data_IF_385545527841
#
_entry.id   IF_385545527841
#
_cell.length_a   1.000
_cell.length_b   1.000
_cell.length_c   1.000
_cell.angle_alpha   90.00
_cell.angle_beta   90.00
_cell.angle_gamma   90.00
#
_symmetry.space_group_name_H-M   'P 1'
#
loop_
_entity.id
_entity.type
_entity.pdbx_description
1 polymer ?
#
# COMPACT_ATOMS: atom_id res chain seq x y z
N UNK A 1 -7.87 -10.65 0.94
CA UNK A 1 -7.05 -10.87 1.86
C UNK A 1 -7.03 -12.68 1.70
N UNK A 2 -6.45 -13.09 0.67
CA UNK A 2 -6.09 -14.63 0.01
C UNK A 2 -5.49 -15.14 1.30
N UNK A 3 -5.76 -16.82 1.43
CA UNK A 3 -5.09 -17.47 2.71
C UNK A 3 -4.63 -18.87 2.36
N UNK A 4 -2.84 -19.31 2.06
CA UNK A 4 -2.44 -20.26 1.33
C UNK A 4 -1.48 -20.88 2.02
N UNK A 5 -1.41 -22.21 1.86
CA UNK A 5 0.01 -23.12 3.52
C UNK A 5 0.94 -22.43 2.16
N UNK A 6 2.16 -22.67 3.30
CA UNK A 6 3.57 -22.11 2.70
C UNK A 6 4.15 -23.10 1.76
N UNK A 7 3.79 -24.22 1.51
CA UNK A 7 3.84 -25.43 0.17
C UNK A 7 3.09 -25.02 -0.64
N UNK A 8 1.89 -24.17 -0.60
CA UNK A 8 1.15 -23.81 -1.92
C UNK A 8 1.66 -22.40 -2.70
N UNK A 9 2.29 -21.63 -1.61
CA UNK A 9 2.95 -20.88 -1.94
C UNK A 9 4.55 -20.81 -2.24
N UNK A 10 5.01 -21.82 -2.40
CA UNK A 10 6.42 -22.77 -2.83
C UNK A 10 5.79 -23.47 -4.25
N UNK A 11 5.25 -23.75 -4.16
CA UNK A 11 4.69 -24.54 -5.74
C UNK A 11 4.64 -23.12 -6.72
N UNK A 12 3.63 -22.06 -6.33
CA UNK A 12 3.29 -21.27 -7.35
C UNK A 12 4.05 -19.54 -7.05
N UNK A 13 5.24 -19.93 -6.33
CA UNK A 13 5.91 -18.25 -5.77
C UNK A 13 5.80 -17.05 -7.13
N UNK A 14 6.00 -17.51 -8.40
CA UNK A 14 6.22 -16.58 -9.39
C UNK A 14 4.69 -16.30 -9.86
N UNK A 15 3.74 -17.24 -9.94
CA UNK A 15 2.11 -16.25 -10.16
C UNK A 15 1.80 -15.84 -9.06
N UNK A 16 1.96 -16.26 -7.59
CA UNK A 16 1.48 -15.68 -6.73
C UNK A 16 2.16 -13.76 -6.60
N UNK A 17 3.05 -13.91 -7.27
CA UNK A 17 4.46 -11.82 -7.33
C UNK A 17 3.33 -11.56 -8.46
N UNK A 18 3.05 -11.95 -9.55
CA UNK A 18 1.92 -11.51 -10.90
C UNK A 18 0.93 -11.27 -10.31
N UNK A 19 0.08 -12.24 -9.40
CA UNK A 19 -0.86 -11.89 -8.59
C UNK A 19 -1.42 -10.58 -7.94
N UNK A 20 -0.46 -11.09 -7.00
CA UNK A 20 -0.31 -9.80 -5.92
C UNK A 20 0.03 -8.65 -6.15
N UNK A 21 0.94 -8.51 -7.56
CA UNK A 21 1.11 -6.57 -7.95
C UNK A 21 0.16 -6.46 -8.97
N UNK A 22 -0.58 -7.34 -10.00
CA UNK A 22 -1.60 -6.66 -10.55
C UNK A 22 -3.11 -6.56 -9.79
N UNK A 23 -3.62 -7.52 -8.89
CA UNK A 23 -4.52 -7.12 -8.18
C UNK A 23 -4.79 -6.28 -7.02
N UNK A 24 -3.28 -6.28 -6.63
CA UNK A 24 -3.10 -5.09 -5.73
C UNK A 24 -3.50 -5.56 -4.58
N UNK A 25 -3.84 -6.83 -3.93
CA UNK A 25 -4.36 -7.70 -3.14
C UNK A 25 -3.31 -8.13 -2.41
N UNK A 26 -2.85 -8.23 -0.66
CA UNK A 26 -1.89 -8.76 0.01
C UNK A 26 -2.52 -10.78 0.23
N UNK A 27 -1.59 -11.44 0.15
CA UNK A 27 -2.16 -12.60 0.54
C UNK A 27 -1.36 -13.15 1.41
N UNK A 28 -2.02 -13.73 2.34
CA UNK A 28 -1.47 -14.34 3.57
C UNK A 28 -0.79 -15.81 3.65
N UNK A 29 0.24 -16.65 4.17
CA UNK A 29 1.18 -17.54 3.50
C UNK A 29 1.19 -17.83 5.28
N UNK A 30 0.65 -19.09 5.09
CA UNK A 30 0.37 -19.67 6.81
C UNK A 30 1.17 -21.43 6.74
N UNK A 31 2.35 -21.13 7.62
CA UNK A 31 3.24 -22.06 7.88
C UNK A 31 2.87 -22.97 9.35
N UNK A 32 3.40 -24.33 9.65
CA UNK A 32 3.38 -24.57 10.66
C UNK A 32 3.43 -23.88 12.00
N UNK A 33 4.64 -23.02 11.85
CA UNK A 33 4.82 -22.11 13.80
C UNK A 33 4.74 -20.25 13.11
N UNK A 34 4.43 -20.22 11.62
CA UNK A 34 4.69 -18.76 11.41
C UNK A 34 3.74 -18.44 10.67
N UNK A 35 2.90 -17.21 10.38
CA UNK A 35 2.31 -16.54 9.12
C UNK A 35 2.90 -15.98 9.01
N UNK A 36 2.98 -15.20 7.50
CA UNK A 36 3.99 -14.03 6.86
C UNK A 36 2.55 -13.38 5.68
N UNK A 37 2.59 -12.31 5.27
CA UNK A 37 2.19 -11.33 4.45
C UNK A 37 2.89 -11.35 3.13
N UNK A 38 2.35 -11.83 1.78
CA UNK A 38 3.06 -11.35 0.39
C UNK A 38 2.30 -10.42 0.12
N UNK A 39 2.91 -9.15 -0.37
CA UNK A 39 2.44 -8.05 -0.71
C UNK A 39 3.19 -7.58 -1.77
N UNK A 40 2.92 -6.44 -2.68
CA UNK A 40 3.74 -6.22 -3.75
C UNK A 40 5.04 -5.27 -3.42
N UNK A 41 5.92 -4.85 -4.21
CA UNK A 41 7.03 -3.69 -3.55
C UNK A 41 6.48 -2.36 -3.66
N UNK A 42 5.41 -2.32 -4.82
CA UNK A 42 4.99 -1.26 -4.79
C UNK A 42 3.90 -0.27 -3.40
N UNK A 43 3.20 -1.82 -3.15
CA UNK A 43 1.91 -1.27 -2.22
C UNK A 43 2.89 -1.33 -0.80
N UNK A 44 3.98 -2.80 -0.61
CA UNK A 44 4.71 -1.94 0.67
C UNK A 44 5.63 -0.54 0.61
N UNK A 45 5.54 0.19 -0.73
CA UNK A 45 6.33 1.66 -0.62
C UNK A 45 5.60 2.78 -0.29
N UNK A 46 4.32 2.27 -0.99
CA UNK A 46 2.93 3.11 -0.46
C UNK A 46 2.66 3.38 0.66
N UNK A 47 2.45 2.12 1.34
CA UNK A 47 2.34 1.79 3.05
C UNK A 47 3.02 2.79 4.07
N UNK A 48 4.68 2.99 3.38
CA UNK A 48 6.23 3.10 4.30
C UNK A 48 5.71 4.91 3.92
N UNK A 49 4.96 5.23 2.94
CA UNK A 49 5.19 6.56 2.60
C UNK A 49 3.70 6.96 3.13
N UNK A 50 2.84 6.08 2.87
CA UNK A 50 1.29 6.86 3.89
C UNK A 50 1.77 7.24 5.64
N UNK A 51 2.74 6.10 6.53
CA UNK A 51 2.66 5.74 7.66
C UNK A 51 4.01 7.28 7.42
N UNK A 52 4.75 7.27 7.23
CA UNK A 52 5.35 9.00 7.24
C UNK A 52 5.35 10.35 6.85
N UNK A 53 4.27 10.45 6.04
CA UNK A 53 3.42 11.37 6.05
C UNK A 53 2.33 11.43 7.62
N UNK A 54 1.95 10.27 7.90
CA UNK A 54 1.02 10.41 8.81
C UNK A 54 1.49 10.93 9.90
N UNK A 55 3.09 10.39 9.98
CA UNK A 55 4.31 10.92 11.45
C UNK A 55 4.22 12.03 11.57
N UNK A 56 4.35 12.90 10.58
CA UNK A 56 4.39 14.17 10.65
C UNK A 56 3.34 15.28 11.38
N UNK A 57 3.40 16.05 11.96
CA UNK A 57 2.10 16.31 12.97
C UNK A 57 1.76 17.37 12.20
N UNK A 58 0.13 17.23 11.86
CA UNK A 58 -0.59 18.34 11.08
C UNK A 58 -0.65 17.85 9.67
N UNK A 59 0.43 17.21 8.97
CA UNK A 59 0.82 17.36 7.60
C UNK A 59 -0.15 16.57 6.73
N UNK A 60 -1.12 15.20 7.57
CA UNK A 60 -2.47 14.55 7.51
C UNK A 60 -3.63 15.42 6.77
N UNK A 61 -3.86 15.90 7.95
CA UNK A 61 -4.89 17.17 8.40
C UNK A 61 -4.72 18.19 7.09
N UNK A 62 -3.54 18.75 6.53
CA UNK A 62 -3.20 19.49 5.72
C UNK A 62 -3.47 18.79 4.67
N UNK A 63 -2.86 17.74 4.04
CA UNK A 63 -3.37 17.04 2.87
C UNK A 63 -4.70 16.60 2.29
N UNK A 64 -5.73 16.35 3.76
CA UNK A 64 -7.32 16.16 3.47
C UNK A 64 -8.09 17.58 3.23
N UNK A 65 -7.17 18.38 3.63
CA UNK A 65 -8.14 19.99 3.50
C UNK A 65 -7.30 20.23 2.01
N UNK A 66 -6.58 20.11 1.62
CA UNK A 66 -5.62 20.65 -0.41
C UNK A 66 -6.78 19.37 -0.70
N UNK A 67 -7.34 17.98 -0.01
CA UNK A 67 -8.03 16.99 -1.27
C UNK A 67 -9.44 18.05 -1.33
N UNK A 68 -10.08 18.54 -0.42
CA UNK A 68 -11.70 19.22 -0.11
C UNK A 68 -11.94 20.08 -0.98
N UNK A 69 -10.36 21.06 -0.82
CA UNK A 69 -10.65 22.05 -1.58
C UNK A 69 -10.89 22.04 -3.21
N UNK A 70 -11.98 23.10 -3.55
CA UNK A 70 -12.78 23.20 -4.56
C UNK A 70 -11.78 23.18 -5.64
N UNK A 71 -11.62 22.98 -7.01
CA UNK A 71 -10.59 23.63 -8.02
C UNK A 71 -10.31 24.89 -8.56
N UNK A 72 -11.58 25.24 -8.21
CA UNK A 72 -12.05 27.13 -8.44
C UNK A 72 -11.18 27.93 -7.51
N UNK A 73 -11.08 26.96 -6.04
CA UNK A 73 -9.89 28.04 -4.51
C UNK A 73 -8.73 27.65 -4.72
N UNK A 74 -8.35 26.80 -5.66
CA UNK A 74 -6.78 26.32 -6.14
C UNK A 74 -5.72 27.25 -6.93
N UNK A 75 -4.85 27.55 -6.49
CA UNK A 75 -3.90 28.61 -6.83
C UNK A 75 -3.43 28.36 -7.80
N UNK A 76 -3.75 28.65 -9.12
CA UNK A 76 -3.06 28.80 -10.63
C UNK A 76 -1.67 28.93 -10.94
N UNK A 77 -1.30 29.78 -9.77
CA UNK A 77 0.26 30.31 -10.00
C UNK A 77 0.88 30.27 -8.84
N UNK A 78 2.18 29.95 -8.93
CA UNK A 78 3.31 29.83 -7.91
C UNK A 78 3.90 31.14 -7.62
N UNK A 79 3.67 31.55 -5.84
CA UNK A 79 4.08 32.58 -6.19
C UNK A 79 5.77 33.30 -6.05
N UNK A 80 6.81 32.17 -6.17
CA UNK A 80 7.81 31.67 -5.90
C UNK A 80 8.51 31.84 -6.90
#
# INVERSE_FOLDING_TARGET
MNTITAAEAQAKIFSLMDEVTEEREPVKITGENSNVVLISEADWNSIQETLHLVSIPGLRESIIEGLNTPLEDCETELEW
#
